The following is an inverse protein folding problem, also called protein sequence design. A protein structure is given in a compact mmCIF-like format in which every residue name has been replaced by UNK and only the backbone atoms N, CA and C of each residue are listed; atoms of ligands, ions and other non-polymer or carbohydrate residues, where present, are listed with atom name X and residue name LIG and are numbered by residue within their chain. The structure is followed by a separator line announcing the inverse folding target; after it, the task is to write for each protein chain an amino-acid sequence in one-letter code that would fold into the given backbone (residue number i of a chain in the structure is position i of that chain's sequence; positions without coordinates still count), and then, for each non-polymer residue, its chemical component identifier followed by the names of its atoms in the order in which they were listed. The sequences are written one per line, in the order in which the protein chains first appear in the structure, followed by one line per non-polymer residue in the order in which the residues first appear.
data_IF_530386935425
#
_entry.id   IF_530386935425
#
_cell.length_a   1.000
_cell.length_b   1.000
_cell.length_c   1.000
_cell.angle_alpha   90.00
_cell.angle_beta   90.00
_cell.angle_gamma   90.00
#
_symmetry.space_group_name_H-M   'P 1'
#
loop_
_entity.id
_entity.type
_entity.pdbx_description
1 polymer ?
#
# COMPACT_ATOMS: atom_id res chain seq x y z
N UNK A 1 13.41 -39.69 -11.37
CA UNK A 1 13.20 -38.21 -11.83
C UNK A 1 12.16 -37.64 -11.96
N UNK A 2 10.88 -38.16 -12.34
CA UNK A 2 9.21 -37.48 -12.15
C UNK A 2 8.83 -37.03 -10.08
N UNK A 3 9.60 -37.88 -9.57
CA UNK A 3 9.25 -37.35 -7.81
C UNK A 3 9.65 -35.94 -7.41
N UNK A 4 10.41 -35.74 -8.07
CA UNK A 4 11.43 -34.80 -7.53
C UNK A 4 10.76 -33.02 -7.72
N UNK A 5 10.50 -33.52 -9.32
CA UNK A 5 9.46 -31.99 -10.03
C UNK A 5 8.03 -32.00 -9.56
N UNK A 6 7.55 -32.84 -9.01
CA UNK A 6 6.42 -32.49 -8.91
C UNK A 6 6.36 -31.63 -6.73
N UNK A 7 7.47 -32.12 -5.98
CA UNK A 7 8.11 -31.59 -5.04
C UNK A 7 8.41 -30.26 -5.24
N UNK A 8 8.81 -29.74 -5.78
CA UNK A 8 9.24 -28.53 -6.27
C UNK A 8 8.17 -27.25 -6.29
N UNK A 9 7.43 -28.12 -7.49
CA UNK A 9 6.30 -27.41 -8.07
C UNK A 9 5.14 -27.46 -6.59
N UNK A 10 4.66 -27.99 -5.75
CA UNK A 10 4.15 -27.73 -4.37
C UNK A 10 4.57 -27.18 -3.64
N UNK A 11 5.92 -27.25 -3.50
CA UNK A 11 6.73 -25.73 -2.59
C UNK A 11 6.47 -24.69 -3.07
N UNK A 12 6.85 -24.30 -4.35
CA UNK A 12 6.61 -22.50 -4.94
C UNK A 12 5.26 -22.06 -4.94
N UNK A 13 4.19 -23.82 -4.76
CA UNK A 13 3.02 -23.11 -4.86
C UNK A 13 2.23 -22.32 -3.46
N UNK A 14 3.15 -23.00 -2.53
CA UNK A 14 2.84 -22.96 -0.78
C UNK A 14 3.27 -21.73 -0.63
N UNK A 15 4.60 -21.35 -0.93
CA UNK A 15 5.03 -19.85 -0.42
C UNK A 15 4.58 -18.90 -0.78
N UNK A 16 3.72 -18.70 -2.21
CA UNK A 16 3.37 -18.11 -2.63
C UNK A 16 1.61 -17.59 -2.05
N UNK A 17 1.55 -18.41 -1.72
CA UNK A 17 -0.19 -18.22 -1.43
C UNK A 17 0.19 -17.88 0.07
N UNK A 18 0.83 -18.32 1.17
CA UNK A 18 1.67 -17.32 2.03
C UNK A 18 1.66 -15.96 1.75
N UNK A 19 2.42 -15.79 0.83
CA UNK A 19 3.14 -14.50 0.80
C UNK A 19 1.75 -13.41 0.38
N UNK A 20 1.10 -14.05 -0.33
CA UNK A 20 -0.17 -13.10 -0.92
C UNK A 20 -1.40 -12.63 0.15
N UNK A 21 -1.49 -13.92 1.40
CA UNK A 21 -2.48 -13.98 2.43
C UNK A 21 -1.92 -13.11 3.51
N UNK A 22 -0.94 -12.72 3.68
CA UNK A 22 0.49 -11.97 4.59
C UNK A 22 0.14 -10.78 4.43
N UNK A 23 0.26 -10.83 3.28
CA UNK A 23 0.38 -8.77 2.73
C UNK A 23 -1.99 -8.53 2.30
N UNK A 24 -2.52 -9.01 2.36
CA UNK A 24 -3.72 -9.33 2.00
C UNK A 24 -4.29 -9.14 3.90
N UNK A 25 -3.75 -9.61 4.81
CA UNK A 25 -3.78 -9.58 6.68
C UNK A 25 -3.02 -8.11 6.90
N UNK A 26 -1.82 -7.74 6.26
CA UNK A 26 -1.51 -6.73 6.63
C UNK A 26 -1.67 -5.32 5.91
N UNK A 27 -2.55 -5.38 4.82
CA UNK A 27 -3.44 -4.48 4.46
C UNK A 27 -4.57 -4.02 4.80
N UNK A 28 -4.92 -5.18 5.60
CA UNK A 28 -6.27 -5.39 6.13
C UNK A 28 -6.03 -5.03 7.37
N UNK A 29 -5.23 -4.33 8.14
CA UNK A 29 -4.75 -3.99 9.33
C UNK A 29 -4.82 -2.21 9.61
N UNK A 30 -3.89 -2.16 8.19
CA UNK A 30 -3.68 -1.05 7.87
C UNK A 30 -4.86 -0.49 7.35
N UNK A 31 -5.93 -1.13 6.62
CA UNK A 31 -6.93 -0.25 6.28
C UNK A 31 -7.86 -0.17 6.97
N UNK A 32 -8.50 -0.96 7.72
CA UNK A 32 -9.48 -1.35 8.68
C UNK A 32 -9.19 -1.38 10.14
N UNK A 33 -8.50 -1.68 10.02
CA UNK A 33 -7.84 -1.90 11.73
C UNK A 33 -7.50 -0.46 12.18
N UNK A 34 -6.33 0.17 11.77
CA UNK A 34 -5.54 1.06 12.18
C UNK A 34 -6.45 2.35 12.43
N UNK A 35 -7.76 2.88 11.41
CA UNK A 35 -8.12 3.60 11.70
C UNK A 35 -9.23 4.11 13.08
N UNK A 36 -9.78 2.73 13.68
CA UNK A 36 -10.26 2.49 14.74
C UNK A 36 -10.00 2.39 15.92
N UNK A 37 -8.35 2.65 15.65
CA UNK A 37 -7.40 3.02 16.88
C UNK A 37 -7.74 4.20 17.47
N UNK A 38 -7.62 4.34 18.72
CA UNK A 38 -7.61 5.85 19.22
C UNK A 38 -6.38 6.40 19.50
N UNK A 39 -5.93 7.81 18.82
CA UNK A 39 -4.58 8.48 18.75
C UNK A 39 -3.66 7.64 17.37
N UNK A 40 -4.22 6.60 16.66
CA UNK A 40 -3.73 6.43 15.16
C UNK A 40 -3.23 7.21 14.46
N UNK A 41 -2.79 8.31 14.87
CA UNK A 41 -1.93 9.80 13.79
C UNK A 41 -0.89 9.13 13.50
N UNK A 42 -0.59 9.54 12.59
CA UNK A 42 0.80 9.03 11.53
C UNK A 42 2.35 9.01 12.01
N UNK A 43 1.81 9.28 13.63
CA UNK A 43 3.15 9.72 13.96
C UNK A 43 3.58 8.80 15.27
N UNK A 44 2.16 7.80 15.24
CA UNK A 44 2.41 6.89 16.56
C UNK A 44 3.04 6.02 16.04
N UNK A 45 3.30 5.22 17.43
CA UNK A 45 4.53 3.88 16.84
C UNK A 45 4.06 3.11 16.46
N UNK A 46 2.17 2.70 16.94
CA UNK A 46 1.71 1.59 16.14
C UNK A 46 1.72 2.02 15.23
N UNK A 47 1.36 3.43 13.98
CA UNK A 47 1.43 2.92 12.72
C UNK A 47 2.46 3.07 11.93
N UNK A 48 3.32 3.33 12.37
CA UNK A 48 4.93 3.09 11.57
C UNK A 48 5.15 2.03 11.86
N UNK A 49 4.95 0.77 13.18
CA UNK A 49 5.07 -0.69 13.10
C UNK A 49 4.36 -1.20 11.86
N UNK A 50 2.71 -0.37 11.94
CA UNK A 50 1.55 -1.84 10.67
C UNK A 50 2.03 -1.07 9.27
N UNK A 51 2.87 0.04 8.86
CA UNK A 51 3.37 0.62 7.82
C UNK A 51 4.48 -0.70 7.79
N UNK A 52 5.27 -0.37 8.15
CA UNK A 52 6.87 -1.58 8.27
C UNK A 52 5.96 -2.68 8.26
N UNK A 53 5.29 -3.48 8.79
CA UNK A 53 5.00 -4.56 8.34
C UNK A 53 4.34 -4.72 6.79
N UNK A 54 3.65 -3.85 6.72
CA UNK A 54 3.28 -3.44 4.89
C UNK A 54 4.24 -3.62 4.07
N UNK A 55 5.48 -2.90 4.18
CA UNK A 55 6.38 -2.60 3.45
C UNK A 55 7.33 -4.24 3.36
N UNK A 56 7.28 -4.54 4.51
CA UNK A 56 8.42 -6.06 5.01
C UNK A 56 7.28 -7.20 3.91
N UNK A 57 5.73 -7.30 4.16
CA UNK A 57 4.93 -7.94 3.81
C UNK A 57 4.99 -8.07 2.11
N UNK A 58 5.09 -6.63 1.83
CA UNK A 58 5.05 -6.44 0.27
C UNK A 58 6.45 -6.76 -0.47
N UNK A 59 7.90 -6.68 0.23
CA UNK A 59 8.86 -7.12 -0.02
C UNK A 59 9.14 -8.72 0.22
N UNK A 60 8.62 -9.25 0.90
CA UNK A 60 8.64 -11.11 1.15
C UNK A 60 7.98 -11.58 -0.30
N UNK A 61 6.55 -11.09 -0.83
CA UNK A 61 6.26 -11.50 -2.17
C UNK A 61 7.04 -11.13 -3.52
N UNK A 62 7.97 -10.23 -3.13
CA UNK A 62 8.98 -10.32 -4.37
C UNK A 62 10.20 -10.98 -4.15
N UNK A 63 10.50 -11.54 -3.17
CA UNK A 63 11.50 -12.84 -3.20
C UNK A 63 11.65 -13.53 -4.58
N UNK A 64 10.48 -13.96 -4.86
CA UNK A 64 10.83 -14.93 -6.36
C UNK A 64 11.54 -14.65 -7.60
N UNK A 65 11.86 -13.50 -7.54
CA UNK A 65 12.00 -12.54 -8.49
C UNK A 65 13.59 -11.67 -8.24
N UNK A 66 14.92 -11.97 -8.26
CA UNK A 66 16.05 -11.16 -8.06
C UNK A 66 15.90 -9.71 -8.99
N UNK A 67 15.76 -9.55 -9.48
CA UNK A 67 15.22 -7.75 -10.25
C UNK A 67 14.36 -7.74 -9.50
N UNK A 68 12.93 -7.46 -9.21
CA UNK A 68 11.97 -7.14 -8.50
C UNK A 68 12.38 -7.33 -7.07
N UNK A 69 13.24 -7.97 -6.49
CA UNK A 69 13.69 -8.48 -4.96
C UNK A 69 14.53 -6.79 -4.60
N UNK A 70 15.68 -6.60 -5.94
CA UNK A 70 16.79 -5.30 -5.80
C UNK A 70 16.05 -4.25 -5.55
N UNK A 71 15.36 -4.00 -6.86
CA UNK A 71 14.49 -2.79 -7.31
C UNK A 71 13.52 -2.67 -6.15
N UNK A 72 12.92 -3.52 -5.23
CA UNK A 72 12.11 -3.51 -4.40
C UNK A 72 12.40 -2.78 -2.90
N UNK A 73 13.76 -3.69 -2.62
CA UNK A 73 14.15 -3.37 -1.57
C UNK A 73 15.24 -2.31 -1.94
N UNK A 74 15.89 -1.78 -2.96
CA UNK A 74 16.29 -0.30 -3.16
C UNK A 74 14.94 1.10 -2.72
N UNK A 75 13.83 0.25 -2.69
CA UNK A 75 12.94 1.84 -2.51
C UNK A 75 12.11 1.51 -1.02
N UNK A 76 12.29 0.03 -0.81
CA UNK A 76 11.58 -0.16 0.53
C UNK A 76 12.70 0.73 1.92
N UNK A 77 13.99 0.39 1.27
CA UNK A 77 15.12 0.62 2.37
C UNK A 77 15.09 2.35 2.93
N UNK A 78 14.88 3.21 2.31
CA UNK A 78 14.67 4.26 2.36
C UNK A 78 13.28 4.80 2.67
N UNK A 79 12.38 4.03 2.31
CA UNK A 79 11.20 4.70 2.77
C UNK A 79 11.06 3.53 4.02
N UNK A 80 11.87 3.00 4.41
CA UNK A 80 11.47 2.81 5.75
C UNK A 80 12.29 3.46 7.11
N UNK A 81 13.28 4.31 6.72
CA UNK A 81 14.44 4.72 6.87
C UNK A 81 13.37 6.12 7.28
N UNK A 82 12.74 6.33 6.35
CA UNK A 82 11.75 8.39 6.31
C UNK A 82 10.97 7.98 6.88
N UNK A 83 10.14 6.54 7.56
CA UNK A 83 9.68 6.30 8.61
C UNK A 83 10.11 6.72 10.26
N UNK A 84 11.19 6.37 10.86
CA UNK A 84 11.70 6.64 11.74
C UNK A 84 12.73 7.65 12.01
N UNK A 85 13.03 8.47 10.35
CA UNK A 85 14.20 9.54 11.15
C UNK A 85 13.07 10.58 10.08
N UNK A 86 13.02 11.41 11.12
CA UNK A 86 12.35 12.99 10.64
C UNK A 86 13.39 13.69 9.41
N UNK A 87 12.76 13.87 8.47
CA UNK A 87 13.77 13.90 7.09
C UNK A 87 13.05 16.07 6.96
N UNK A 88 13.49 16.60 6.85
CA UNK A 88 12.76 18.20 6.66
C UNK A 88 12.78 18.14 4.86
N UNK A 89 11.08 18.26 4.77
CA UNK A 89 10.87 18.19 3.30
C UNK A 89 10.42 16.42 2.63
N UNK A 90 10.87 15.94 3.65
CA UNK A 90 10.39 14.25 3.67
C UNK A 90 8.97 13.74 3.33
N UNK A 91 8.14 14.45 3.68
CA UNK A 91 6.68 14.04 3.56
C UNK A 91 6.34 13.67 2.22
N UNK A 92 6.63 14.98 1.37
CA UNK A 92 5.99 14.77 -0.47
C UNK A 92 7.40 13.45 -0.89
N UNK A 93 8.29 13.42 -0.47
CA UNK A 93 9.19 12.13 -1.24
C UNK A 93 9.01 11.02 -0.67
N UNK A 94 8.60 11.26 0.55
CA UNK A 94 8.23 9.71 1.41
C UNK A 94 6.87 9.16 0.61
N UNK A 95 5.79 10.00 0.10
CA UNK A 95 4.31 9.52 -0.29
C UNK A 95 5.06 9.12 -1.40
N UNK A 96 5.71 9.39 -2.31
CA UNK A 96 5.83 9.48 -4.07
C UNK A 96 6.76 8.00 -3.79
N UNK A 97 7.86 7.60 -2.76
CA UNK A 97 8.45 6.35 -2.68
C UNK A 97 7.34 5.33 -2.16
N UNK A 98 6.85 5.51 -1.03
CA UNK A 98 5.43 4.90 -0.79
C UNK A 98 4.75 3.99 -2.17
N UNK A 99 4.46 5.22 -2.60
CA UNK A 99 3.52 5.26 -4.07
C UNK A 99 4.39 4.11 -5.25
N UNK A 100 5.32 4.43 -5.14
CA UNK A 100 6.31 3.51 -6.29
C UNK A 100 6.54 2.66 -6.01
N UNK A 101 7.22 2.52 -4.68
CA UNK A 101 7.35 0.82 -4.01
C UNK A 101 5.90 -0.13 -4.39
N UNK A 102 4.29 0.57 -3.99
CA UNK A 102 3.18 -0.11 -4.32
C UNK A 102 2.86 -0.40 -5.49
N UNK A 103 3.13 0.47 -6.06
CA UNK A 103 3.25 0.29 -8.05
C UNK A 103 4.02 -0.67 -8.22
N UNK A 104 5.03 -0.73 -7.59
CA UNK A 104 6.35 -2.00 -7.89
C UNK A 104 5.54 -3.40 -7.59
N UNK A 105 5.28 -3.28 -6.38
CA UNK A 105 4.71 -4.86 -5.99
C UNK A 105 3.49 -5.18 -6.60
N UNK A 106 2.36 -4.14 -6.74
CA UNK A 106 1.39 -3.98 -7.70
C UNK A 106 1.71 -4.93 -9.12
N UNK A 107 2.71 -4.32 -9.65
CA UNK A 107 3.37 -4.61 -11.16
C UNK A 107 2.99 -5.91 -10.77
N UNK A 108 4.29 -6.79 -10.13
CA UNK A 108 5.06 -7.69 -9.68
C UNK A 108 3.53 -8.82 -10.02
N UNK A 109 2.72 -8.53 -8.74
CA UNK A 109 1.92 -9.31 -8.24
C UNK A 109 0.55 -9.36 -9.97
N UNK A 110 0.07 -8.57 -10.63
CA UNK A 110 0.01 -8.63 -11.69
C UNK A 110 0.54 -9.77 -13.08
N UNK A 111 1.88 -9.42 -13.01
CA UNK A 111 2.86 -10.11 -13.46
C UNK A 111 2.23 -11.95 -13.27
N UNK A 112 2.72 -12.03 -12.58
CA UNK A 112 2.37 -13.28 -11.78
C UNK A 112 0.97 -14.19 -12.36
N UNK A 113 -0.38 -13.11 -11.79
CA UNK A 113 -1.64 -13.42 -12.14
C UNK A 113 -1.62 -13.70 -13.72
N UNK A 114 -0.90 -12.94 -14.91
CA UNK A 114 -1.23 -13.31 -16.30
C UNK A 114 -0.03 -14.55 -16.57
N UNK A 115 1.04 -14.66 -16.07
CA UNK A 115 1.77 -15.76 -16.39
C UNK A 115 0.89 -17.01 -15.63
N UNK A 116 0.16 -17.24 -15.00
CA UNK A 116 -0.42 -18.50 -14.72
C UNK A 116 -1.89 -18.82 -15.52
N UNK A 117 -1.83 -20.17 -15.94
CA UNK A 117 -3.08 -20.98 -17.03
C UNK A 117 -4.25 -21.32 -15.93
N UNK A 118 -4.23 -21.37 -14.73
CA UNK A 118 -5.36 -21.61 -13.72
C UNK A 118 -5.37 -20.19 -12.98
N UNK A 119 -6.62 -20.15 -12.61
CA UNK A 119 -7.05 -19.54 -11.72
C UNK A 119 -7.09 -20.21 -10.22
N UNK A 120 -6.17 -20.16 -9.30
CA UNK A 120 -6.74 -20.40 -8.26
C UNK A 120 -7.03 -19.52 -6.62
N UNK A 121 -6.78 -19.64 -5.47
CA UNK A 121 -7.17 -18.93 -4.59
C UNK A 121 -5.88 -17.67 -3.85
N UNK A 122 -4.85 -18.18 -4.65
CA UNK A 122 -3.68 -17.32 -4.72
C UNK A 122 -3.67 -16.24 -5.63
N UNK A 123 -4.42 -16.73 -6.61
CA UNK A 123 -4.70 -15.12 -8.27
C UNK A 123 -5.89 -14.03 -7.04
N UNK A 124 -7.04 -15.08 -6.61
CA UNK A 124 -8.21 -14.26 -6.20
C UNK A 124 -7.14 -12.96 -4.70
N UNK A 125 -6.49 -13.59 -3.96
CA UNK A 125 -5.84 -13.05 -3.21
C UNK A 125 -5.03 -11.84 -3.50
N UNK A 126 -4.21 -12.22 -4.71
CA UNK A 126 -3.25 -11.26 -5.36
C UNK A 126 -4.46 -10.54 -6.21
N UNK A 127 -5.62 -10.44 -6.72
CA UNK A 127 -6.45 -9.57 -6.93
C UNK A 127 -6.74 -8.77 -6.26
N UNK A 128 -7.09 -9.31 -5.04
CA UNK A 128 -7.65 -8.17 -3.68
C UNK A 128 -6.55 -7.39 -3.59
N UNK A 129 -5.54 -7.80 -3.48
CA UNK A 129 -4.06 -7.12 -2.86
C UNK A 129 -3.86 -5.86 -3.72
N UNK A 130 -4.11 -6.57 -5.44
CA UNK A 130 -3.66 -5.34 -5.78
C UNK A 130 -4.56 -4.09 -6.02
N UNK A 131 -5.53 -4.39 -6.07
CA UNK A 131 -6.93 -3.19 -5.59
C UNK A 131 -6.61 -2.76 -4.50
N UNK A 132 -6.38 -2.88 -3.60
CA UNK A 132 -5.87 -2.43 -2.22
C UNK A 132 -5.29 -1.57 -2.49
N UNK A 133 -3.50 -2.12 -3.26
CA UNK A 133 -2.25 -1.34 -3.48
C UNK A 133 -2.80 -0.13 -3.61
N UNK A 134 -3.32 -0.52 -4.98
CA UNK A 134 -3.78 0.60 -6.19
C UNK A 134 -4.60 2.14 -5.56
N UNK A 135 -5.17 1.54 -4.53
CA UNK A 135 -6.08 2.58 -3.44
C UNK A 135 -4.89 2.91 -2.85
N UNK A 136 -4.11 2.22 -2.03
CA UNK A 136 -3.42 3.29 -1.02
C UNK A 136 -1.88 4.06 -2.26
N UNK A 137 -1.45 3.91 -3.71
CA UNK A 137 -1.10 4.38 -4.66
C UNK A 137 -1.55 5.68 -4.59
N UNK A 138 -2.87 5.80 -5.45
CA UNK A 138 -3.75 6.99 -5.70
C UNK A 138 -3.70 7.86 -4.47
N UNK A 139 -4.27 7.32 -2.99
CA UNK A 139 -4.03 8.11 -1.83
C UNK A 139 -2.26 8.77 -1.49
N UNK A 140 -1.78 8.21 -1.50
CA UNK A 140 -0.47 8.31 -1.61
C UNK A 140 0.08 9.94 -2.85
N UNK A 141 -0.63 9.65 -3.77
CA UNK A 141 -0.23 10.51 -4.49
C UNK A 141 -1.28 11.57 -4.39
N UNK A 142 -2.07 11.52 -4.10
CA UNK A 142 -3.07 12.85 -3.87
C UNK A 142 -2.37 13.30 -2.56
N UNK A 143 -1.89 12.91 -1.67
CA UNK A 143 -1.37 13.30 -0.01
C UNK A 143 -0.07 14.19 -1.00
N UNK A 144 0.67 13.86 -1.67
CA UNK A 144 2.23 14.40 -2.44
C UNK A 144 1.41 15.75 -2.88
N UNK A 145 0.43 15.92 -3.77
CA UNK A 145 -0.46 16.88 -4.47
C UNK A 145 -0.54 17.70 -3.14
N UNK A 146 -1.77 17.70 -2.37
CA UNK A 146 -2.20 17.88 -1.38
C UNK A 146 -1.40 18.68 -0.20
N UNK A 147 0.15 18.32 -0.32
CA UNK A 147 1.43 18.88 0.70
C UNK A 147 1.73 19.89 -0.41
N UNK A 148 1.79 19.38 -1.63
CA UNK A 148 2.87 20.41 -2.28
C UNK A 148 1.82 21.60 -2.62
N UNK A 149 0.43 21.79 -2.87
CA UNK A 149 -0.64 22.76 -3.44
C UNK A 149 -1.95 22.38 -2.42
N UNK A 150 -1.90 23.29 -1.17
CA UNK A 150 -2.95 22.94 -0.25
C UNK A 150 -4.20 23.33 -0.48
N UNK A 151 -4.60 24.17 -1.52
CA UNK A 151 -5.55 24.41 -1.98
C UNK A 151 -6.37 23.58 -3.28
N UNK A 152 -5.22 22.44 -3.35
CA UNK A 152 -5.34 21.74 -4.97
C UNK A 152 -6.61 20.57 -4.23
N UNK A 153 -7.03 20.95 -3.41
CA UNK A 153 -8.47 19.60 -2.97
C UNK A 153 -9.28 20.85 -1.71
N UNK A 154 -10.67 20.75 -1.97
CA UNK A 154 -11.79 22.15 -0.93
C UNK A 154 -12.61 20.91 -0.93
N UNK A 155 -12.93 20.97 0.39
CA UNK A 155 -14.35 20.47 1.28
C UNK A 155 -14.84 21.73 2.11
N UNK A 156 -16.22 21.37 1.47
CA UNK A 156 -16.97 22.76 2.72
C UNK A 156 -16.35 24.24 2.13
N UNK A 157 -15.90 24.35 0.93
CA UNK A 157 -15.10 25.91 1.19
C UNK A 157 -13.51 26.23 1.59
N UNK A 158 -13.60 25.22 2.55
CA UNK A 158 -12.02 25.02 2.90
C UNK A 158 -10.81 24.32 2.57
N UNK A 159 -9.51 24.71 2.58
CA UNK A 159 -8.78 23.48 2.19
C UNK A 159 -8.95 22.23 2.88
N UNK A 160 -8.62 21.08 2.06
CA UNK A 160 -8.89 19.86 2.93
C UNK A 160 -7.90 19.83 4.05
N UNK A 161 -7.19 19.90 4.09
CA UNK A 161 -6.22 20.45 5.93
C UNK A 161 -6.52 20.97 6.44
N UNK A 162 -7.42 22.07 5.80
CA UNK A 162 -7.83 22.65 7.41
C UNK A 162 -9.46 21.92 7.69
N UNK A 163 -10.25 21.70 6.75
CA UNK A 163 -11.51 20.67 6.71
C UNK A 163 -10.68 19.63 7.64
N UNK A 164 -10.01 19.20 7.29
CA UNK A 164 -9.63 17.71 7.89
C UNK A 164 -9.60 18.14 9.63
N UNK A 165 -8.63 18.96 9.48
CA UNK A 165 -8.29 19.67 10.79
C UNK A 165 -9.21 19.87 11.99
N UNK A 166 -10.17 20.82 11.23
CA UNK A 166 -11.63 21.27 11.86
C UNK A 166 -12.20 19.84 12.10
N UNK A 167 -12.29 18.68 11.55
CA UNK A 167 -13.12 17.52 11.77
C UNK A 167 -12.74 16.45 12.70
N UNK A 168 -11.21 16.75 13.13
CA UNK A 168 -10.27 15.84 14.03
C UNK A 168 -9.88 14.82 13.24
N UNK A 169 -9.47 14.83 12.11
CA UNK A 169 -9.25 14.09 11.31
C UNK A 169 -7.82 14.10 11.01
N UNK A 170 -7.27 12.97 10.22
CA UNK A 170 -5.61 13.18 9.49
C UNK A 170 -6.10 13.39 8.37
N UNK A 171 -5.28 14.11 7.24
CA UNK A 171 -5.62 14.58 6.06
C UNK A 171 -5.03 13.09 5.19
N UNK A 172 -4.66 12.23 5.24
CA UNK A 172 -4.16 10.76 4.96
C UNK A 172 -5.39 10.37 5.25
N UNK A 173 -5.92 9.92 5.90
CA UNK A 173 -7.50 9.58 5.99
C UNK A 173 -8.52 9.93 5.13
N UNK A 174 -8.57 11.15 5.33
CA UNK A 174 -9.64 11.64 4.25
C UNK A 174 -9.31 11.26 2.07
N UNK A 175 -7.38 11.19 2.60
CA UNK A 175 -7.35 11.24 1.28
C UNK A 175 -7.43 9.91 0.89
N UNK A 176 -7.05 8.33 1.47
CA UNK A 176 -7.64 7.15 2.05
C UNK A 176 -9.14 7.33 1.22
N UNK A 177 -9.85 7.69 1.79
CA UNK A 177 -11.63 7.79 1.51
C UNK A 177 -11.47 8.34 0.01
N UNK A 178 -11.13 8.99 -0.51
CA UNK A 178 -11.29 10.38 -1.64
C UNK A 178 -10.70 9.30 -2.62
N UNK A 179 -9.51 8.41 -2.43
CA UNK A 179 -8.70 7.12 -3.19
C UNK A 179 -9.96 6.23 -3.64
N UNK A 180 -10.60 5.46 -2.74
CA UNK A 180 -11.35 4.23 -2.77
C UNK A 180 -12.74 4.89 -3.05
N UNK A 181 -13.42 6.01 -2.77
CA UNK A 181 -14.53 6.56 -3.33
C UNK A 181 -14.47 6.60 -5.06
N UNK A 182 -13.18 6.96 -5.54
CA UNK A 182 -12.67 7.75 -6.58
C UNK A 182 -13.16 5.82 -7.31
N UNK A 183 -12.05 5.10 -7.08
CA UNK A 183 -11.78 3.65 -7.47
C UNK A 183 -13.09 3.20 -7.88
N UNK A 184 -13.82 2.85 -6.77
CA UNK A 184 -14.90 2.30 -7.23
C UNK A 184 -16.30 3.32 -7.69
N UNK A 185 -15.58 4.18 -8.46
CA UNK A 185 -16.48 4.92 -9.28
C UNK A 185 -17.91 5.53 -8.65
N UNK A 186 -17.90 5.57 -6.83
CA UNK A 186 -19.03 5.87 -6.19
C UNK A 186 -18.83 7.62 -5.95
N UNK A 187 -17.88 8.13 -6.27
CA UNK A 187 -17.66 9.82 -6.33
C UNK A 187 -18.77 10.60 -5.80
N UNK A 188 -18.65 10.47 -4.70
CA UNK A 188 -19.80 11.81 -3.85
C UNK A 188 -19.75 12.87 -4.16
N UNK A 189 -18.51 13.39 -4.50
CA UNK A 189 -18.63 15.13 -5.20
C UNK A 189 -17.99 15.84 -3.62
N UNK A 190 -18.24 15.19 -2.81
CA UNK A 190 -17.62 16.37 -1.33
C UNK A 190 -16.31 16.81 -1.20
N UNK A 191 -15.47 15.98 -2.04
CA UNK A 191 -14.20 16.69 -2.47
C UNK A 191 -13.52 16.94 -3.43
#
# INVERSE_FOLDING_TARGET
MAADTTNQAGKTNLDGFGANAILLLALFVLLVVLPFLPGHHAENMVSRIVWSLVIVAGLARSTGNRFFLWTALSIAVPTLASRWIDIPGGAITGSIAVALFFLLISAHILMDIFARRHIGIDQIFGSVNVYLLLGVVFARLHLAVAIHSPDAYIMGGLSLAEAASQAGQELEDVLYYFSFTTMTTLGYGDI
#
